data_IF_010005337089
#
_entry.id   IF_010005337089
#
_cell.length_a   1.000
_cell.length_b   1.000
_cell.length_c   1.000
_cell.angle_alpha   90.00
_cell.angle_beta   90.00
_cell.angle_gamma   90.00
#
_symmetry.space_group_name_H-M   'P 1'
#
loop_
_entity.id
_entity.type
_entity.pdbx_description
1 polymer ?
#
# COMPACT_ATOMS: atom_id res chain seq x y z
N UNK A 1 -0.55 6.38 2.47
CA UNK A 1 -0.03 5.45 2.21
C UNK A 1 1.22 5.92 2.90
N UNK A 2 1.92 7.21 3.05
CA UNK A 2 2.97 7.63 4.02
C UNK A 2 1.90 7.69 5.44
N UNK A 3 1.10 8.35 6.04
CA UNK A 3 -0.12 8.39 6.61
C UNK A 3 0.08 7.16 7.15
N UNK A 4 -0.26 5.83 6.44
CA UNK A 4 0.08 4.52 6.64
C UNK A 4 1.18 3.64 7.79
N UNK A 5 2.23 3.79 7.16
CA UNK A 5 3.83 4.08 7.25
C UNK A 5 3.84 4.26 8.80
N UNK A 6 3.32 5.31 8.62
CA UNK A 6 3.38 6.23 10.46
C UNK A 6 2.38 5.66 11.48
N UNK A 7 1.72 4.48 11.36
CA UNK A 7 0.64 4.43 12.06
C UNK A 7 -0.61 5.12 12.45
N UNK A 8 -0.64 5.85 11.51
CA UNK A 8 -1.41 7.23 11.68
C UNK A 8 -3.12 6.48 11.02
N UNK A 9 -3.06 5.51 10.20
CA UNK A 9 -4.29 5.29 9.93
C UNK A 9 -4.94 3.90 10.37
N UNK A 10 -6.45 4.01 10.77
CA UNK A 10 -6.47 2.47 10.91
C UNK A 10 -6.60 1.31 10.10
N UNK A 11 -6.98 0.15 9.86
CA UNK A 11 -7.18 -0.73 9.21
C UNK A 11 -8.27 -0.34 8.42
N UNK A 12 -9.52 0.05 8.66
CA UNK A 12 -10.60 -0.05 8.09
C UNK A 12 -10.29 1.42 7.23
N UNK A 13 -10.21 2.46 7.63
CA UNK A 13 -9.92 4.06 6.85
C UNK A 13 -8.80 3.58 5.97
N UNK A 14 -8.03 2.89 5.82
CA UNK A 14 -6.98 2.46 5.01
C UNK A 14 -7.12 1.67 3.70
N UNK A 15 -8.13 0.78 3.91
CA UNK A 15 -9.02 -0.16 2.75
C UNK A 15 -9.80 0.87 1.98
N UNK A 16 -10.54 1.71 2.64
CA UNK A 16 -11.11 3.35 2.20
C UNK A 16 -10.72 3.56 1.57
N UNK A 17 -9.59 4.39 1.71
CA UNK A 17 -8.19 5.34 0.89
C UNK A 17 -7.90 4.23 -0.33
N UNK A 18 -7.40 3.13 0.31
CA UNK A 18 -7.44 2.15 -0.93
C UNK A 18 -8.04 2.11 -2.25
N UNK A 19 -9.31 2.16 -1.80
CA UNK A 19 -10.59 1.45 -2.79
C UNK A 19 -10.68 2.65 -3.32
N UNK A 20 -11.09 3.89 -3.14
CA UNK A 20 -11.12 5.26 -3.50
C UNK A 20 -10.20 5.78 -4.42
N UNK A 21 -8.63 5.26 -4.38
CA UNK A 21 -8.05 5.41 -5.49
C UNK A 21 -7.27 4.18 -6.26
N UNK A 22 -8.31 3.58 -6.22
CA UNK A 22 -8.35 1.92 -7.25
C UNK A 22 -7.44 0.97 -7.11
N UNK A 23 -7.04 1.34 -5.67
CA UNK A 23 -5.96 -0.43 -5.22
C UNK A 23 -7.03 -0.94 -4.52
N UNK A 24 -6.87 -2.36 -5.19
CA UNK A 24 -7.56 -3.47 -4.91
C UNK A 24 -6.69 -4.41 -3.92
N UNK A 25 -5.42 -4.64 -4.37
CA UNK A 25 -4.40 -5.05 -3.57
C UNK A 25 -3.18 -4.71 -3.10
N UNK A 26 -2.17 -5.08 -2.67
CA UNK A 26 -0.58 -4.80 -2.02
C UNK A 26 -0.21 -6.01 -1.88
N UNK A 27 1.13 -5.84 -2.37
CA UNK A 27 2.26 -7.12 -1.89
C UNK A 27 3.35 -6.45 -1.11
N UNK A 28 3.34 -6.82 0.05
CA UNK A 28 4.45 -6.68 0.81
C UNK A 28 6.14 -7.49 0.20
N UNK A 29 7.17 -7.17 -0.10
CA UNK A 29 8.49 -8.03 -0.98
C UNK A 29 9.21 -7.63 0.50
N UNK A 30 9.39 -8.55 1.58
CA UNK A 30 10.68 -8.29 2.65
C UNK A 30 11.97 -8.28 1.90
N UNK A 31 12.48 -9.05 1.16
CA UNK A 31 13.69 -9.31 0.69
C UNK A 31 14.06 -7.74 -0.29
N UNK A 32 13.13 -7.53 -0.71
CA UNK A 32 13.15 -5.59 -1.50
C UNK A 32 13.03 -4.74 -0.45
N UNK A 33 12.30 -4.82 0.68
CA UNK A 33 11.88 -3.91 1.74
C UNK A 33 10.88 -2.75 0.80
N UNK A 34 9.85 -3.46 0.14
CA UNK A 34 8.93 -2.71 -0.68
C UNK A 34 7.53 -3.33 -0.92
N UNK A 35 6.38 -2.41 -1.04
CA UNK A 35 4.90 -2.35 -0.47
C UNK A 35 4.42 -2.09 -2.18
N UNK A 36 3.87 -3.23 -2.70
CA UNK A 36 3.72 -2.90 -4.21
C UNK A 36 1.98 -2.60 -4.50
N UNK A 37 1.19 -1.52 -5.04
CA UNK A 37 0.19 -1.18 -4.86
C UNK A 37 -0.22 -1.94 -6.17
N UNK A 38 -1.46 -2.62 -6.79
CA UNK A 38 -1.98 -3.13 -7.93
C UNK A 38 -3.54 -2.54 -7.96
N UNK A 39 -3.44 -2.42 -9.21
CA UNK A 39 -5.21 -2.38 -9.42
C UNK A 39 -6.01 -2.81 -9.58
N UNK A 40 -7.17 -2.85 -10.47
CA UNK A 40 -8.35 -4.16 -10.68
C UNK A 40 -7.66 -5.43 -11.35
N UNK A 41 -7.06 -4.76 -12.50
CA UNK A 41 -6.33 -5.07 -13.97
C UNK A 41 -5.08 -5.68 -13.39
N UNK A 42 -4.41 -6.31 -11.74
CA UNK A 42 -3.12 -6.23 -11.56
C UNK A 42 -2.11 -4.98 -12.22
N UNK A 43 -2.56 -4.27 -13.11
CA UNK A 43 -1.39 -3.40 -13.23
C UNK A 43 -0.49 -2.59 -11.68
N UNK A 44 0.81 -2.29 -11.75
CA UNK A 44 1.27 -1.69 -10.47
C UNK A 44 0.93 -0.29 -10.69
N UNK A 45 0.79 0.53 -9.68
CA UNK A 45 -0.02 1.41 -9.59
C UNK A 45 1.31 1.97 -8.91
N UNK A 46 1.73 2.16 -7.56
CA UNK A 46 2.70 2.52 -6.39
C UNK A 46 3.42 1.56 -6.11
N UNK A 47 4.45 1.38 -6.46
CA UNK A 47 5.97 0.75 -5.69
C UNK A 47 6.36 1.95 -4.82
N UNK A 48 6.25 1.71 -3.02
CA UNK A 48 6.93 2.45 -1.90
C UNK A 48 7.74 1.47 -1.56
N UNK A 49 8.98 2.23 -1.36
CA UNK A 49 9.98 1.46 0.09
C UNK A 49 9.32 1.64 1.30
N UNK A 50 9.59 0.69 2.16
CA UNK A 50 9.38 0.30 3.35
C UNK A 50 10.30 0.60 4.25
N UNK A 51 9.87 1.49 5.21
CA UNK A 51 11.38 2.39 5.85
C UNK A 51 11.65 1.09 6.91
N UNK A 52 13.38 1.01 6.92
CA UNK A 52 13.77 0.18 8.03
C UNK A 52 13.78 0.93 9.33
N UNK A 53 13.20 0.29 10.55
CA UNK A 53 13.82 1.16 11.98
C UNK A 53 14.75 1.20 12.41
#
# INVERSE_FOLDING_TARGET
MKIHQQGQTNYFTYCKDCAEKGIKKWIMNLDKMTCTYYDQVQNEIVVEKVPLA
#
